data_IF_319232309012
#
_entry.id   IF_319232309012
#
_cell.length_a   1.000
_cell.length_b   1.000
_cell.length_c   1.000
_cell.angle_alpha   90.00
_cell.angle_beta   90.00
_cell.angle_gamma   90.00
#
_symmetry.space_group_name_H-M   'P 1'
#
loop_
_entity.id
_entity.type
_entity.pdbx_description
1 polymer ?
#
# COMPACT_ATOMS: atom_id res chain seq x y z
N UNK A 1 -2.29 -16.38 5.85
CA UNK A 1 -2.05 -15.37 4.79
C UNK A 1 -3.48 -14.57 4.77
N UNK A 2 -3.66 -13.10 4.87
CA UNK A 2 -4.87 -12.64 4.80
C UNK A 2 -4.93 -12.19 3.33
N UNK A 3 -5.93 -12.74 2.59
CA UNK A 3 -6.23 -12.42 1.13
C UNK A 3 -7.09 -11.89 0.98
N UNK A 4 -7.33 -10.44 1.85
CA UNK A 4 -8.40 -9.68 1.43
C UNK A 4 -7.63 -8.77 0.20
N UNK A 5 -8.78 -8.76 -1.11
CA UNK A 5 -7.91 -7.87 -1.44
C UNK A 5 -7.93 -6.55 -1.29
N UNK A 6 -7.05 -5.47 -1.82
CA UNK A 6 -6.71 -4.17 -1.91
C UNK A 6 -6.94 -3.46 -3.40
N UNK A 7 -8.49 -3.15 -3.21
CA UNK A 7 -8.88 -3.19 -4.51
C UNK A 7 -8.50 -1.50 -4.95
N UNK A 8 -8.61 -0.45 -3.91
CA UNK A 8 -7.48 1.04 -3.99
C UNK A 8 -6.24 1.06 -4.70
N UNK A 9 -5.26 -0.02 -3.91
CA UNK A 9 -3.88 -0.45 -4.22
C UNK A 9 -3.78 -0.88 -5.54
N UNK A 10 -4.22 -1.66 -5.98
CA UNK A 10 -4.74 -2.60 -6.75
C UNK A 10 -4.94 -1.67 -8.16
N UNK A 11 -5.73 -0.74 -8.01
CA UNK A 11 -5.89 0.22 -9.09
C UNK A 11 -4.91 1.31 -9.36
N UNK A 12 -4.15 1.99 -8.61
CA UNK A 12 -2.84 2.56 -8.33
C UNK A 12 -1.98 1.70 -9.43
N UNK A 13 -1.59 0.43 -8.91
CA UNK A 13 -0.71 -0.43 -9.37
C UNK A 13 -1.23 -0.96 -11.26
N UNK A 14 -2.25 -0.84 -11.24
CA UNK A 14 -2.93 -0.86 -12.61
C UNK A 14 -2.30 0.48 -13.59
N UNK A 15 -1.37 0.99 -13.42
CA UNK A 15 -1.01 2.22 -14.16
C UNK A 15 1.08 1.65 -14.20
N UNK A 16 1.42 1.62 -15.29
CA UNK A 16 2.01 0.97 -15.79
C UNK A 16 3.05 1.71 -15.42
N UNK A 17 3.48 3.31 -14.66
CA UNK A 17 4.80 3.93 -14.48
C UNK A 17 4.38 3.56 -12.92
N UNK A 18 3.77 2.71 -12.05
CA UNK A 18 3.91 2.57 -10.70
C UNK A 18 4.19 0.89 -10.44
N UNK A 19 4.79 0.75 -11.52
CA UNK A 19 5.85 -0.89 -11.61
C UNK A 19 6.91 -1.53 -10.08
N UNK A 20 7.19 -0.29 -9.57
CA UNK A 20 7.74 -0.21 -8.27
C UNK A 20 6.57 -0.20 -7.19
N UNK A 21 5.90 0.45 -6.84
CA UNK A 21 4.67 0.35 -6.20
C UNK A 21 3.91 -1.20 -6.54
N UNK A 22 3.23 -1.62 -7.47
CA UNK A 22 2.74 -2.84 -7.93
C UNK A 22 3.64 -4.17 -7.32
N UNK A 23 5.37 -3.94 -7.63
CA UNK A 23 6.15 -4.47 -6.90
C UNK A 23 6.25 -5.03 -5.52
N UNK A 24 6.20 -3.71 -4.92
CA UNK A 24 5.83 -3.64 -3.10
C UNK A 24 4.74 -4.12 -2.89
N UNK A 25 3.66 -3.71 -3.57
CA UNK A 25 2.79 -4.43 -2.72
C UNK A 25 2.39 -6.19 -2.82
N UNK A 26 2.99 -6.70 -3.86
CA UNK A 26 3.16 -8.20 -3.88
C UNK A 26 3.86 -8.66 -2.96
N UNK A 27 5.60 -8.41 -2.50
CA UNK A 27 5.99 -8.53 -1.87
C UNK A 27 5.36 -7.87 -0.18
N UNK A 28 4.23 -7.05 0.35
CA UNK A 28 3.64 -7.56 0.90
C UNK A 28 2.86 -8.55 1.36
N UNK A 29 2.11 -8.83 0.61
CA UNK A 29 1.01 -9.65 0.49
C UNK A 29 1.69 -11.33 0.69
N UNK A 30 3.23 -11.29 0.22
CA UNK A 30 3.45 -12.92 0.00
C UNK A 30 4.43 -12.89 1.56
N UNK A 31 4.49 -11.43 2.29
CA UNK A 31 5.03 -11.25 3.57
C UNK A 31 4.89 -12.20 4.92
N UNK A 32 6.03 -13.33 5.18
CA UNK A 32 5.52 -14.60 6.01
C UNK A 32 4.79 -13.72 7.55
N UNK A 33 6.34 -12.61 7.77
CA UNK A 33 5.99 -12.83 9.51
C UNK A 33 6.04 -11.03 10.00
N UNK A 34 6.14 -10.67 11.02
CA UNK A 34 5.47 -9.01 11.46
C UNK A 34 6.20 -7.91 11.00
N UNK A 35 7.53 -8.55 11.47
CA UNK A 35 9.08 -7.49 10.87
C UNK A 35 8.89 -7.32 9.11
N UNK A 36 8.90 -8.30 8.84
CA UNK A 36 8.73 -7.88 7.28
C UNK A 36 7.39 -7.36 6.77
N UNK A 37 6.63 -7.59 7.14
CA UNK A 37 5.11 -6.78 7.18
C UNK A 37 5.71 -5.10 7.31
N UNK A 38 6.11 -4.95 8.43
CA UNK A 38 6.33 -3.72 8.74
C UNK A 38 7.28 -2.97 8.19
N UNK A 39 8.17 -3.63 7.48
CA UNK A 39 9.23 -3.02 6.78
C UNK A 39 8.54 -2.82 5.15
N UNK A 40 7.40 -3.76 5.12
CA UNK A 40 7.10 -3.27 3.53
C UNK A 40 5.76 -2.14 3.49
N UNK A 41 5.07 -2.02 5.07
CA UNK A 41 4.03 -0.72 4.77
C UNK A 41 4.62 0.69 5.19
N UNK A 42 6.54 0.54 5.50
CA UNK A 42 6.56 1.72 5.88
C UNK A 42 7.58 2.37 4.37
N UNK A 43 7.77 0.99 2.98
CA UNK A 43 8.20 1.39 1.96
C UNK A 43 7.20 1.69 1.45
N UNK A 44 5.52 1.33 1.49
CA UNK A 44 4.91 1.56 0.88
C UNK A 44 4.19 3.48 1.03
N UNK A 45 4.10 3.28 2.48
CA UNK A 45 3.90 5.18 3.14
C UNK A 45 4.78 5.96 2.30
N UNK A 46 6.02 5.94 2.59
CA UNK A 46 7.13 6.52 2.00
C UNK A 46 6.90 6.65 0.47
N UNK A 47 6.53 5.83 -0.11
CA UNK A 47 6.10 5.94 -1.59
C UNK A 47 4.68 6.55 -2.16
N UNK A 48 4.13 6.58 -1.29
CA UNK A 48 2.60 6.86 -1.19
C UNK A 48 2.99 8.71 -0.94
N UNK A 49 3.29 9.17 -0.03
CA UNK A 49 4.17 10.34 0.08
C UNK A 49 4.41 11.28 -0.70
N UNK A 50 5.35 10.27 -1.46
CA UNK A 50 6.48 11.08 -2.42
C UNK A 50 5.09 11.31 -3.69
N UNK A 51 4.02 10.31 -3.76
CA UNK A 51 3.51 10.50 -4.97
C UNK A 51 2.45 12.11 -4.30
N UNK A 52 1.86 12.12 -3.46
CA UNK A 52 1.18 13.18 -2.59
C UNK A 52 2.22 14.60 -2.82
N UNK A 53 3.70 14.60 -2.19
CA UNK A 53 4.31 15.47 -2.55
C UNK A 53 4.28 15.65 -3.77
N UNK A 54 4.36 15.26 -5.22
CA UNK A 54 4.54 15.61 -6.55
C UNK A 54 3.09 16.05 -6.98
N UNK A 55 1.69 15.83 -6.13
CA UNK A 55 0.50 16.19 -7.01
C UNK A 55 0.15 15.24 -7.71
N UNK A 56 0.33 13.56 -7.30
CA UNK A 56 -0.08 12.59 -8.16
C UNK A 56 -1.36 11.71 -7.97
N UNK A 57 -1.70 12.08 -6.61
CA UNK A 57 -2.60 11.52 -5.96
C UNK A 57 -3.21 12.44 -4.90
N UNK A 58 -4.34 13.02 -4.89
CA UNK A 58 -4.83 13.42 -3.46
C UNK A 58 -5.05 13.16 -2.25
N UNK A 59 -5.08 14.06 -1.15
CA UNK A 59 -4.90 13.90 0.34
C UNK A 59 -5.89 12.71 0.49
N UNK A 60 -7.12 12.39 -0.25
CA UNK A 60 -8.01 12.01 -0.03
C UNK A 60 -7.66 10.07 -0.21
N UNK A 61 -7.06 10.32 -1.63
CA UNK A 61 -6.83 9.02 -2.14
C UNK A 61 -5.44 8.28 -1.23
N UNK A 62 -4.55 9.33 -1.00
CA UNK A 62 -3.41 8.94 0.03
C UNK A 62 -4.04 8.49 1.39
N UNK A 63 -5.29 9.33 2.19
CA UNK A 63 -5.86 8.41 3.26
C UNK A 63 -6.49 7.15 2.96
N UNK A 64 -7.06 7.37 1.87
CA UNK A 64 -8.03 5.61 1.32
C UNK A 64 -6.70 5.03 1.58
N UNK A 65 -5.46 4.65 0.14
CA UNK A 65 -4.84 4.18 0.16
C UNK A 65 -4.00 3.52 1.60
N UNK A 66 -3.65 4.24 2.37
CA UNK A 66 -3.32 3.98 3.62
C UNK A 66 -3.92 3.17 4.64
N UNK A 67 -5.08 3.63 4.61
CA UNK A 67 -6.15 2.69 5.33
C UNK A 67 -6.33 1.19 5.05
N UNK A 68 -6.47 1.30 3.78
CA UNK A 68 -6.69 -0.23 3.24
C UNK A 68 -5.12 -0.79 3.64
N UNK A 69 -4.06 -0.33 2.73
CA UNK A 69 -2.82 -1.29 3.36
C UNK A 69 -2.93 -1.33 4.97
N UNK A 70 -2.74 -0.61 5.80
CA UNK A 70 -3.30 -0.72 7.27
C UNK A 70 -4.13 -1.65 7.66
N UNK A 71 -5.64 -1.76 7.01
CA UNK A 71 -6.37 -2.82 7.13
C UNK A 71 -5.76 -4.27 6.88
N UNK A 72 -5.18 -4.69 5.82
CA UNK A 72 -4.91 -5.65 5.76
C UNK A 72 -3.49 -6.02 6.36
N UNK A 73 -3.18 -5.33 6.75
CA UNK A 73 -1.52 -5.63 7.82
C UNK A 73 -2.07 -6.09 9.14
N UNK A 74 -3.04 -4.97 9.67
CA UNK A 74 -3.32 -5.08 11.22
C UNK A 74 -4.35 -5.30 11.40
N UNK A 75 -5.16 -5.32 10.29
CA UNK A 75 -7.22 -5.01 10.63
C UNK A 75 -7.25 -4.12 10.86
N UNK A 76 -9.24 -3.57 11.04
CA UNK A 76 -9.47 -2.68 11.17
C UNK A 76 -8.90 -1.56 12.35
N UNK A 77 -9.29 -0.18 11.91
CA UNK A 77 -8.98 0.64 13.18
C UNK A 77 -10.19 0.40 14.03
N UNK A 78 -9.73 0.70 15.58
CA UNK A 78 -10.86 0.96 16.51
C UNK A 78 -11.32 2.14 16.36
#
# INVERSE_FOLDING_TARGET
MNTQPMPACEALAADPARYMFKQQLVDLVEAGDYDEKFRMVCRLGGYLSALLECDVITCEEHIALREEVHEFVWGPRP
#
